data_IF_617235708823
#
_entry.id   IF_617235708823
#
_cell.length_a   1.000
_cell.length_b   1.000
_cell.length_c   1.000
_cell.angle_alpha   90.00
_cell.angle_beta   90.00
_cell.angle_gamma   90.00
#
_symmetry.space_group_name_H-M   'P 1'
#
loop_
_entity.id
_entity.type
_entity.pdbx_description
1 polymer ?
#
# COMPACT_ATOMS: atom_id res chain seq x y z
N UNK A 1 32.85 -8.61 27.29
CA UNK A 1 32.64 -8.27 26.09
C UNK A 1 31.53 -8.90 25.43
N UNK A 2 31.25 -10.70 25.85
CA UNK A 2 30.19 -11.23 25.59
C UNK A 2 28.84 -10.56 25.70
N UNK A 3 28.38 -10.06 26.86
CA UNK A 3 27.14 -9.50 27.59
C UNK A 3 26.61 -8.37 26.53
N UNK A 4 27.88 -7.32 25.74
CA UNK A 4 27.19 -5.95 25.11
C UNK A 4 26.94 -6.98 23.71
N UNK A 5 27.92 -8.09 23.27
CA UNK A 5 27.49 -8.75 21.52
C UNK A 5 26.23 -9.12 21.60
N UNK A 6 25.95 -9.76 23.34
CA UNK A 6 24.20 -10.67 23.07
C UNK A 6 23.47 -9.04 23.01
N UNK A 7 23.17 -8.33 24.36
CA UNK A 7 22.72 -7.24 23.96
C UNK A 7 22.07 -6.24 22.44
N UNK A 8 22.92 -6.42 21.99
CA UNK A 8 22.84 -5.80 20.41
C UNK A 8 22.53 -6.92 19.46
N UNK A 9 22.36 -8.21 19.70
CA UNK A 9 21.66 -9.43 19.05
C UNK A 9 20.19 -9.12 19.35
N UNK A 10 19.88 -9.31 21.11
CA UNK A 10 18.65 -9.13 21.49
C UNK A 10 17.89 -7.90 20.77
N UNK A 11 18.58 -6.50 20.74
CA UNK A 11 17.97 -5.18 20.17
C UNK A 11 17.20 -5.72 18.51
N UNK A 12 18.30 -5.83 17.49
CA UNK A 12 18.19 -6.97 16.66
C UNK A 12 17.51 -7.54 16.25
N UNK A 13 16.79 -8.48 17.22
CA UNK A 13 15.29 -9.42 17.11
C UNK A 13 14.47 -8.48 17.29
N UNK A 14 14.34 -7.54 18.25
CA UNK A 14 13.13 -6.19 18.53
C UNK A 14 13.13 -5.51 17.32
N UNK A 15 13.52 -5.40 16.38
CA UNK A 15 13.30 -4.62 15.57
C UNK A 15 13.27 -5.24 14.32
N UNK A 16 13.51 -6.26 14.22
CA UNK A 16 12.97 -7.21 13.42
C UNK A 16 11.51 -7.51 13.15
N UNK A 17 11.07 -8.22 14.43
CA UNK A 17 9.75 -8.22 15.37
C UNK A 17 9.01 -6.92 15.22
N UNK A 18 9.49 -5.69 15.18
CA UNK A 18 8.68 -4.47 14.77
C UNK A 18 8.45 -4.24 13.54
N UNK A 19 9.52 -4.65 12.71
CA UNK A 19 8.97 -4.28 11.64
C UNK A 19 8.23 -5.46 10.51
N UNK A 20 8.38 -6.80 11.10
CA UNK A 20 7.17 -7.56 10.75
C UNK A 20 5.65 -7.04 11.70
N UNK A 21 5.49 -6.59 12.72
CA UNK A 21 4.25 -6.37 13.00
C UNK A 21 3.73 -5.25 11.83
N UNK A 22 4.50 -3.98 11.60
CA UNK A 22 4.32 -2.96 10.69
C UNK A 22 3.93 -3.46 9.35
N UNK A 23 4.30 -4.34 8.55
CA UNK A 23 4.39 -5.30 7.56
C UNK A 23 3.01 -6.03 7.39
N UNK A 24 2.35 -6.58 8.19
CA UNK A 24 1.31 -6.78 8.92
C UNK A 24 -0.14 -6.36 8.47
N UNK A 25 0.61 -5.67 9.30
CA UNK A 25 -0.81 -3.70 9.44
C UNK A 25 -0.74 -3.10 8.20
N UNK A 26 0.84 -3.03 7.61
CA UNK A 26 0.29 -2.74 6.14
C UNK A 26 -0.27 -3.54 5.29
N UNK A 27 0.13 -4.27 5.05
CA UNK A 27 -0.69 -6.32 4.42
C UNK A 27 -2.36 -6.01 4.47
N UNK A 28 -3.14 -5.25 5.66
CA UNK A 28 -4.18 -5.59 6.21
C UNK A 28 -4.62 -4.32 5.79
N UNK A 29 -4.02 -3.00 5.56
CA UNK A 29 -5.16 -1.77 5.10
C UNK A 29 -4.27 -1.78 3.33
N UNK A 30 -3.43 -2.99 3.04
CA UNK A 30 -3.90 -2.88 0.93
C UNK A 30 -5.11 -3.44 0.91
N UNK A 31 -5.31 -4.79 1.62
CA UNK A 31 -6.38 -5.47 1.40
C UNK A 31 -7.97 -4.67 1.53
N UNK A 32 -7.92 -3.78 2.38
CA UNK A 32 -9.09 -3.13 2.83
C UNK A 32 -8.97 -2.43 1.57
N UNK A 33 -8.22 -1.57 1.26
CA UNK A 33 -8.06 -0.61 0.09
C UNK A 33 -8.96 -1.68 -1.62
N UNK A 34 -7.95 -2.99 -1.75
CA UNK A 34 -8.37 -3.51 -2.59
C UNK A 34 -10.28 -3.95 -2.62
N UNK A 35 -10.35 -4.42 -1.27
CA UNK A 35 -12.15 -4.30 -1.33
C UNK A 35 -12.60 -3.35 -1.14
N UNK A 36 -12.24 -2.33 -0.65
CA UNK A 36 -13.21 -0.63 -1.36
C UNK A 36 -13.32 -0.60 -2.57
N UNK A 37 -11.92 -0.35 -3.63
CA UNK A 37 -11.70 0.40 -4.75
C UNK A 37 -13.12 -0.90 -5.47
N UNK A 38 -12.74 -2.26 -5.31
CA UNK A 38 -13.55 -3.06 -5.82
C UNK A 38 -14.87 -2.99 -6.19
N UNK A 39 -15.45 -2.25 -4.91
CA UNK A 39 -17.08 -1.91 -4.88
C UNK A 39 -17.09 -0.83 -5.08
N UNK A 40 -16.03 0.16 -5.01
CA UNK A 40 -16.87 1.81 -5.36
C UNK A 40 -15.88 2.21 -7.03
N UNK A 41 -15.34 1.52 -7.72
CA UNK A 41 -14.49 1.85 -8.54
C UNK A 41 -15.51 2.41 -9.96
N UNK A 42 -15.13 3.28 -10.64
CA UNK A 42 -16.46 3.65 -11.88
C UNK A 42 -15.92 2.44 -12.67
N UNK A 43 -17.06 2.56 -13.46
CA UNK A 43 -17.87 1.46 -14.59
C UNK A 43 -17.82 2.42 -15.26
N UNK A 44 -17.49 2.00 -16.94
CA UNK A 44 -18.23 2.20 -18.46
C UNK A 44 -19.30 3.00 -17.92
N UNK A 45 -20.72 2.13 -18.05
CA UNK A 45 -21.76 2.87 -17.56
C UNK A 45 -22.08 4.06 -16.58
N UNK A 46 -20.81 4.29 -15.94
CA UNK A 46 -21.04 5.76 -15.11
C UNK A 46 -20.57 6.73 -15.72
N UNK A 47 -19.96 6.65 -16.59
CA UNK A 47 -19.70 7.97 -17.85
C UNK A 47 -20.90 8.66 -18.53
N UNK A 48 -21.68 7.62 -19.11
CA UNK A 48 -23.28 8.44 -19.21
C UNK A 48 -23.93 8.80 -18.97
N UNK A 49 -23.66 9.50 -17.47
CA UNK A 49 -24.52 10.20 -16.76
C UNK A 49 -23.45 11.38 -16.57
N UNK A 50 -23.22 12.81 -16.60
CA UNK A 50 -22.79 13.92 -16.53
C UNK A 50 -22.36 13.77 -14.74
N UNK A 51 -23.50 14.05 -14.17
CA UNK A 51 -22.80 13.55 -12.37
C UNK A 51 -22.72 12.46 -12.18
N UNK A 52 -22.95 11.91 -12.60
CA UNK A 52 -21.91 10.17 -12.04
C UNK A 52 -20.49 10.47 -12.94
N UNK A 53 -20.70 10.82 -13.51
CA UNK A 53 -18.95 10.93 -14.48
C UNK A 53 -18.21 11.63 -13.55
N UNK A 54 -18.59 12.93 -12.97
CA UNK A 54 -17.84 14.07 -11.39
C UNK A 54 -17.53 13.22 -10.82
N UNK A 55 -18.51 12.92 -10.50
CA UNK A 55 -18.24 12.08 -9.01
C UNK A 55 -17.57 10.85 -8.66
N UNK A 56 -17.51 10.25 -10.09
CA UNK A 56 -16.44 9.33 -10.19
C UNK A 56 -15.26 9.46 -10.75
N UNK A 57 -14.53 10.84 -11.10
CA UNK A 57 -13.55 11.49 -11.46
C UNK A 57 -12.96 11.90 -9.89
N UNK A 58 -13.94 12.43 -9.07
CA UNK A 58 -13.47 12.94 -8.02
C UNK A 58 -12.74 11.83 -7.12
N UNK A 59 -13.58 10.46 -6.96
CA UNK A 59 -13.46 9.51 -6.15
C UNK A 59 -11.96 8.91 -6.75
N UNK A 60 -11.78 8.70 -7.69
CA UNK A 60 -10.87 8.43 -8.90
C UNK A 60 -9.58 9.30 -8.32
N UNK A 61 -9.49 10.39 -8.14
CA UNK A 61 -8.53 11.45 -7.17
C UNK A 61 -8.06 11.44 -6.07
N UNK A 62 -9.90 10.88 -5.53
CA UNK A 62 -9.25 11.13 -3.82
C UNK A 62 -9.01 9.84 -3.54
N UNK A 63 -9.05 8.30 -4.32
CA UNK A 63 -8.54 7.13 -4.31
C UNK A 63 -6.78 7.35 -4.86
N UNK A 64 -6.42 7.91 -5.70
CA UNK A 64 -4.89 7.95 -6.03
C UNK A 64 -3.95 8.76 -5.06
N UNK A 65 -4.68 9.83 -4.71
CA UNK A 65 -4.22 10.34 -3.10
C UNK A 65 -3.93 9.63 -2.28
N UNK A 66 -4.47 8.44 -1.76
CA UNK A 66 -4.48 7.91 -0.59
C UNK A 66 -3.31 6.49 -1.62
N UNK A 67 -3.85 5.83 -2.71
CA UNK A 67 -2.77 5.06 -3.09
C UNK A 67 -1.33 5.69 -3.11
N UNK A 68 -0.70 7.13 -3.25
CA UNK A 68 0.27 7.40 -3.53
C UNK A 68 0.87 7.57 -2.02
N UNK A 69 0.36 7.81 -1.11
CA UNK A 69 0.75 7.66 0.25
C UNK A 69 0.83 6.27 1.15
N UNK A 70 0.49 5.19 -0.15
CA UNK A 70 0.63 4.17 0.91
C UNK A 70 1.87 3.84 0.44
N UNK A 71 2.15 4.13 -1.33
CA UNK A 71 3.20 3.46 -2.01
C UNK A 71 4.44 4.51 -1.43
N UNK A 72 4.61 5.04 -0.77
CA UNK A 72 5.67 5.92 0.33
C UNK A 72 6.15 5.26 1.04
N UNK A 73 4.78 4.72 1.84
CA UNK A 73 4.83 3.48 3.12
C UNK A 73 5.64 2.24 2.74
N UNK A 74 4.94 1.27 1.38
CA UNK A 74 6.15 0.56 0.90
C UNK A 74 7.07 1.02 0.57
N UNK A 75 7.28 1.66 -0.31
CA UNK A 75 8.67 2.42 0.18
C UNK A 75 9.67 2.43 1.06
N UNK A 76 9.32 3.12 1.72
CA UNK A 76 9.63 3.16 3.69
C UNK A 76 10.51 1.81 4.04
N UNK A 77 9.18 0.81 3.84
CA UNK A 77 9.34 -0.30 4.63
C UNK A 77 9.99 -1.52 3.63
N UNK A 78 9.94 -1.58 2.20
CA UNK A 78 11.12 -2.46 1.94
C UNK A 78 12.71 -1.73 1.92
N UNK A 79 12.83 -0.50 2.23
CA UNK A 79 14.29 0.18 2.65
C UNK A 79 14.45 -0.78 4.11
N UNK A 80 13.62 -1.21 5.07
CA UNK A 80 13.84 -1.05 6.31
C UNK A 80 14.04 -2.85 6.14
N UNK A 81 13.17 -3.79 5.54
CA UNK A 81 13.69 -4.98 5.27
C UNK A 81 15.09 -5.13 4.72
N UNK A 82 15.44 -4.11 3.43
CA UNK A 82 16.69 -4.58 3.62
C UNK A 82 17.96 -4.19 4.30
N UNK A 83 17.65 -3.06 4.94
CA UNK A 83 18.58 -2.93 5.93
C UNK A 83 18.95 -3.99 6.99
N UNK A 84 17.88 -4.46 7.39
CA UNK A 84 17.79 -5.93 8.38
C UNK A 84 18.15 -6.72 7.39
N UNK A 85 18.54 -7.13 6.59
CA UNK A 85 18.91 -8.29 5.82
C UNK A 85 17.30 -9.44 5.94
N UNK A 86 16.48 -8.83 5.60
CA UNK A 86 15.32 -9.74 5.41
C UNK A 86 14.86 -9.75 3.96
N UNK A 87 14.09 -10.84 3.71
CA UNK A 87 13.34 -10.94 2.67
C UNK A 87 12.01 -9.88 2.07
N UNK A 88 12.80 -8.93 0.76
CA UNK A 88 11.77 -8.07 0.53
C UNK A 88 10.26 -8.23 0.22
N UNK A 89 9.18 -7.95 1.13
CA UNK A 89 8.02 -7.95 0.98
C UNK A 89 7.39 -7.77 -0.41
N UNK A 90 6.37 -8.38 -0.96
CA UNK A 90 5.24 -7.75 -2.19
C UNK A 90 4.33 -7.67 -1.85
N UNK A 91 3.64 -6.25 -2.50
CA UNK A 91 2.08 -5.57 -2.08
C UNK A 91 1.89 -5.89 -3.27
N UNK A 92 1.20 -6.98 -3.72
CA UNK A 92 0.35 -6.97 -5.19
C UNK A 92 -0.92 -6.72 -5.11
N UNK A 93 -1.58 -6.07 -3.89
CA UNK A 93 -2.99 -5.86 -3.96
C UNK A 93 -3.02 -4.11 -4.24
N UNK A 94 -2.08 -3.56 -3.59
CA UNK A 94 -1.45 -2.46 -3.89
C UNK A 94 -1.10 -1.65 -5.34
N UNK A 95 -0.36 -2.48 -5.69
CA UNK A 95 0.18 -2.69 -7.27
C UNK A 95 -1.11 -2.38 -8.25
N UNK A 96 -2.30 -3.80 -7.63
CA UNK A 96 -3.39 -3.67 -8.45
C UNK A 96 -4.28 -2.52 -8.61
N UNK A 97 -4.59 -2.27 -7.41
CA UNK A 97 -5.46 -1.18 -7.22
C UNK A 97 -4.67 0.43 -7.92
N UNK A 98 -3.26 0.30 -7.70
CA UNK A 98 -2.61 1.54 -8.49
C UNK A 98 -2.64 1.48 -9.66
N UNK A 99 -2.54 0.36 -10.68
CA UNK A 99 -2.73 0.26 -11.87
C UNK A 99 -4.10 0.49 -12.50
N UNK A 100 -5.64 0.04 -11.60
CA UNK A 100 -6.76 0.00 -12.11
C UNK A 100 -6.90 1.40 -12.22
N UNK A 101 -6.55 2.46 -11.15
CA UNK A 101 -6.26 3.49 -11.30
C UNK A 101 -5.77 4.27 -12.54
N UNK A 102 -4.88 4.32 -12.45
CA UNK A 102 -4.21 4.51 -14.23
C UNK A 102 -4.96 4.10 -15.21
N UNK A 103 -5.32 3.29 -14.70
CA UNK A 103 -5.95 2.56 -16.34
C UNK A 103 -7.33 3.46 -16.76
N UNK A 104 -8.12 3.73 -15.45
CA UNK A 104 -9.43 4.86 -16.00
C UNK A 104 -9.07 5.73 -15.80
N UNK A 105 -7.88 6.65 -15.46
CA UNK A 105 -7.85 7.96 -16.25
C UNK A 105 -7.02 7.97 -17.07
N UNK A 106 -6.50 7.39 -17.98
CA UNK A 106 -6.26 6.86 -19.16
C UNK A 106 -7.23 6.82 -20.48
N UNK A 107 -8.54 6.58 -19.80
CA UNK A 107 -9.83 6.24 -20.63
C UNK A 107 -11.44 7.43 -20.11
N UNK A 108 -10.69 8.15 -19.14
CA UNK A 108 -11.55 8.93 -18.66
C UNK A 108 -10.98 10.19 -18.65
#
# INVERSE_FOLDING_TARGET
>A
INSHIKLINEQKDILKKNIQSRYETFVNQCEKIKLRWQQFRPREQDMEDEKKCRDSLKLVREKEQEIQDLLKQKESLIEEFKLFGMDSPVFQDLDEVNGDIMQIKNVW
#
